data_IF_340908556675
#
_entry.id   IF_340908556675
#
_cell.length_a   1.000
_cell.length_b   1.000
_cell.length_c   1.000
_cell.angle_alpha   90.00
_cell.angle_beta   90.00
_cell.angle_gamma   90.00
#
_symmetry.space_group_name_H-M   'P 1'
#
loop_
_entity.id
_entity.type
_entity.pdbx_description
1 polymer ?
#
# COMPACT_ATOMS: atom_id res chain seq x y z
N UNK A 1 -65.68 -29.26 -22.28
CA UNK A 1 -65.50 -29.96 -20.90
C UNK A 1 -64.20 -29.79 -20.43
N UNK A 2 -64.18 -29.02 -19.55
CA UNK A 2 -64.98 -29.21 -18.22
C UNK A 2 -64.09 -30.51 -17.15
N UNK A 3 -64.03 -30.50 -15.90
CA UNK A 3 -63.30 -30.75 -14.68
C UNK A 3 -62.06 -30.84 -14.67
N UNK A 4 -61.58 -30.27 -13.71
CA UNK A 4 -61.89 -29.37 -12.44
C UNK A 4 -60.49 -30.56 -11.22
N UNK A 5 -59.90 -29.66 -10.36
CA UNK A 5 -59.98 -29.91 -9.14
C UNK A 5 -58.90 -31.07 -8.41
N UNK A 6 -57.73 -30.60 -8.01
CA UNK A 6 -57.66 -30.20 -6.29
C UNK A 6 -57.32 -31.15 -6.00
N UNK A 7 -56.65 -31.03 -4.31
CA UNK A 7 -56.45 -31.88 -2.89
C UNK A 7 -54.78 -32.34 -3.00
N UNK A 8 -53.72 -31.73 -2.49
CA UNK A 8 -53.30 -31.44 -0.95
C UNK A 8 -52.84 -32.99 -0.19
N UNK A 9 -52.15 -32.91 0.75
CA UNK A 9 -51.54 -33.83 1.69
C UNK A 9 -50.06 -34.56 1.33
N UNK A 10 -49.51 -34.34 2.15
CA UNK A 10 -49.09 -34.25 3.56
C UNK A 10 -47.73 -33.68 3.72
N UNK A 11 -48.17 -33.40 5.17
CA UNK A 11 -46.39 -32.33 5.55
C UNK A 11 -46.55 -33.42 6.77
N UNK A 12 -45.60 -34.35 6.99
CA UNK A 12 -45.16 -34.69 8.66
C UNK A 12 -43.72 -35.44 8.40
N UNK A 13 -43.36 -34.97 8.93
CA UNK A 13 -42.42 -35.44 10.20
C UNK A 13 -41.33 -36.38 10.28
N UNK A 14 -40.19 -36.18 10.38
CA UNK A 14 -39.35 -36.63 11.19
C UNK A 14 -38.63 -35.71 12.28
N UNK A 15 -38.98 -34.92 13.51
CA UNK A 15 -38.41 -34.39 14.74
C UNK A 15 -37.73 -35.74 15.09
N UNK A 16 -36.38 -35.29 14.95
CA UNK A 16 -35.26 -36.20 16.00
C UNK A 16 -35.30 -36.63 17.52
N UNK A 17 -35.71 -37.44 18.12
CA UNK A 17 -35.93 -37.41 19.32
C UNK A 17 -34.11 -37.18 20.21
N UNK A 18 -33.91 -35.90 20.81
CA UNK A 18 -33.48 -35.59 21.74
C UNK A 18 -34.00 -36.56 23.17
N UNK A 19 -33.11 -37.22 23.83
CA UNK A 19 -33.10 -37.89 24.89
C UNK A 19 -32.95 -37.04 25.99
N UNK A 20 -33.97 -36.83 26.64
CA UNK A 20 -33.99 -36.10 28.15
C UNK A 20 -33.47 -36.68 28.59
N UNK A 21 -32.01 -35.50 29.19
CA UNK A 21 -31.46 -35.80 30.42
C UNK A 21 -32.02 -35.03 31.64
N UNK A 22 -32.51 -36.69 32.65
CA UNK A 22 -33.11 -36.87 34.57
C UNK A 22 -32.05 -35.31 34.79
N UNK A 23 -32.59 -34.09 35.47
CA UNK A 23 -32.39 -33.43 36.62
C UNK A 23 -32.69 -33.80 37.77
N UNK A 24 -31.08 -34.03 38.09
CA UNK A 24 -30.78 -34.41 40.04
C UNK A 24 -31.62 -33.10 41.04
N UNK A 25 -32.16 -34.00 41.86
CA UNK A 25 -33.09 -32.76 43.05
C UNK A 25 -32.06 -32.65 43.57
N UNK A 26 -31.97 -31.16 43.78
CA UNK A 26 -31.32 -30.67 45.51
C UNK A 26 -31.91 -30.46 47.05
N UNK A 27 -31.05 -31.37 47.66
CA UNK A 27 -31.54 -31.02 48.92
C UNK A 27 -30.44 -30.29 50.08
N UNK A 28 -30.67 -29.55 50.49
CA UNK A 28 -29.31 -28.87 51.35
C UNK A 28 -29.05 -29.25 52.66
N UNK A 29 -27.75 -30.05 52.89
CA UNK A 29 -27.17 -29.90 53.99
C UNK A 29 -25.50 -29.23 54.30
N UNK A 30 -25.95 -27.79 55.13
CA UNK A 30 -24.86 -27.24 55.31
C UNK A 30 -23.56 -28.11 55.84
N UNK A 31 -22.71 -28.28 55.08
CA UNK A 31 -21.05 -28.20 56.32
C UNK A 31 -20.29 -26.84 55.91
N UNK A 32 -19.82 -25.78 56.76
CA UNK A 32 -19.23 -25.52 56.55
C UNK A 32 -17.35 -26.03 57.07
N UNK A 33 -16.75 -26.25 55.50
CA UNK A 33 -15.65 -26.58 55.78
C UNK A 33 -14.70 -24.95 55.17
N UNK A 34 -13.99 -24.37 55.99
CA UNK A 34 -12.93 -23.23 55.87
C UNK A 34 -12.40 -23.71 54.79
N UNK A 35 -12.72 -23.88 53.50
CA UNK A 35 -11.68 -23.90 52.22
C UNK A 35 -10.49 -22.66 52.52
N UNK A 36 -9.49 -22.71 52.65
CA UNK A 36 -8.55 -21.37 52.31
C UNK A 36 -8.42 -21.27 50.73
N UNK A 37 -8.80 -20.04 50.34
CA UNK A 37 -8.96 -19.43 49.30
C UNK A 37 -7.43 -19.66 49.01
N UNK A 38 -6.69 -20.44 48.17
CA UNK A 38 -5.66 -20.11 47.45
C UNK A 38 -5.65 -19.04 46.50
N UNK A 39 -4.76 -18.35 46.76
CA UNK A 39 -4.91 -17.10 45.55
C UNK A 39 -4.79 -17.44 44.38
N UNK A 40 -5.30 -16.81 43.62
CA UNK A 40 -5.27 -17.17 42.12
C UNK A 40 -3.69 -17.37 41.48
N UNK A 41 -2.98 -18.21 41.33
CA UNK A 41 -1.75 -18.65 40.73
C UNK A 41 -1.76 -17.72 39.62
N UNK A 42 -0.87 -16.29 39.59
CA UNK A 42 -0.84 -15.32 38.42
C UNK A 42 -0.59 -16.27 36.91
N UNK A 43 -1.59 -16.02 36.25
CA UNK A 43 -1.12 -16.21 34.93
C UNK A 43 0.56 -16.20 34.31
N UNK A 44 0.87 -16.94 34.13
CA UNK A 44 2.60 -16.78 33.73
C UNK A 44 2.51 -16.12 32.54
N UNK A 45 3.26 -15.07 32.19
CA UNK A 45 3.28 -14.31 31.06
C UNK A 45 4.03 -15.40 30.19
N UNK A 46 3.29 -15.47 29.10
CA UNK A 46 4.43 -16.05 27.80
C UNK A 46 5.06 -15.03 27.34
N UNK A 47 6.69 -15.76 27.75
CA UNK A 47 7.81 -14.80 26.79
C UNK A 47 8.47 -15.44 25.58
N UNK A 48 7.41 -16.20 24.89
CA UNK A 48 7.33 -16.49 23.28
C UNK A 48 7.29 -15.39 22.43
N UNK A 49 7.86 -14.82 22.25
CA UNK A 49 7.53 -14.04 20.88
C UNK A 49 7.19 -14.59 20.24
N UNK A 50 5.38 -14.15 19.79
CA UNK A 50 4.76 -14.57 18.45
C UNK A 50 5.55 -14.41 17.15
N UNK A 51 5.25 -15.30 16.64
CA UNK A 51 6.42 -15.40 15.01
C UNK A 51 5.36 -14.18 14.37
N UNK A 52 6.67 -13.58 13.81
CA UNK A 52 6.23 -12.13 13.10
C UNK A 52 6.28 -12.57 11.54
N UNK A 53 4.79 -12.92 11.37
CA UNK A 53 4.49 -12.63 10.09
C UNK A 53 4.66 -11.83 9.11
N UNK A 54 5.76 -10.92 8.52
CA UNK A 54 5.76 -10.46 7.88
C UNK A 54 4.34 -9.61 7.00
N UNK A 55 3.89 -8.71 7.00
CA UNK A 55 2.75 -8.46 6.81
C UNK A 55 2.81 -6.80 6.18
N UNK A 56 3.20 -7.16 4.72
CA UNK A 56 3.23 -6.24 3.83
C UNK A 56 2.21 -5.41 3.79
N UNK A 57 2.33 -3.46 4.10
CA UNK A 57 1.29 -2.78 4.25
C UNK A 57 1.65 -1.94 3.12
N UNK A 58 1.06 -2.56 1.83
CA UNK A 58 1.20 -1.68 0.77
C UNK A 58 1.13 -0.04 0.42
N UNK A 59 0.65 0.97 1.33
CA UNK A 59 0.98 2.13 1.61
C UNK A 59 2.12 2.54 2.20
N UNK A 60 3.24 1.92 2.48
CA UNK A 60 4.42 1.97 3.33
C UNK A 60 5.55 1.92 2.04
N UNK A 61 5.11 1.05 0.96
CA UNK A 61 6.07 0.79 -0.26
C UNK A 61 7.09 2.55 -0.52
N UNK A 62 8.21 2.29 -0.67
CA UNK A 62 9.00 3.22 -0.99
C UNK A 62 8.57 4.14 -2.07
N UNK A 63 8.06 5.48 -2.17
CA UNK A 63 7.97 6.41 -3.05
C UNK A 63 8.98 6.43 -4.33
N UNK A 64 10.45 6.47 -3.97
CA UNK A 64 11.17 6.96 -4.87
C UNK A 64 11.37 5.59 -5.92
N UNK A 65 11.16 4.75 -5.63
CA UNK A 65 11.06 3.20 -6.61
C UNK A 65 9.62 3.65 -7.70
N UNK A 66 8.43 4.24 -6.95
CA UNK A 66 7.67 3.91 -7.65
C UNK A 66 7.33 5.05 -8.58
N UNK A 67 6.93 5.31 -10.26
CA UNK A 67 6.40 6.26 -10.81
C UNK A 67 4.94 6.83 -10.05
N UNK A 68 4.89 8.14 -9.91
CA UNK A 68 3.98 8.78 -9.89
C UNK A 68 2.31 8.21 -10.10
N UNK A 69 1.91 8.31 -9.13
CA UNK A 69 0.29 7.46 -10.27
C UNK A 69 -0.21 8.93 -10.76
N UNK A 70 -0.96 8.71 -12.01
CA UNK A 70 -1.37 9.00 -12.99
C UNK A 70 -2.17 10.66 -12.93
N UNK A 71 -3.37 9.70 -11.28
CA UNK A 71 -4.62 11.35 -11.05
C UNK A 71 -3.84 11.50 -9.94
N UNK A 72 -2.33 11.12 -9.41
CA UNK A 72 -2.00 12.04 -7.75
C UNK A 72 -2.47 11.32 -6.75
N UNK A 73 -2.38 11.62 -5.71
CA UNK A 73 -3.16 11.58 -4.15
C UNK A 73 -4.52 11.36 -3.65
N UNK A 74 -5.41 11.08 -3.37
CA UNK A 74 -6.75 11.89 -3.20
C UNK A 74 -6.47 12.69 -2.19
N UNK A 75 -7.53 13.94 -2.74
CA UNK A 75 -6.98 15.12 -1.28
C UNK A 75 -7.91 14.45 -0.28
N UNK A 76 -9.25 14.49 -0.80
CA UNK A 76 -10.50 13.82 0.29
C UNK A 76 -10.27 12.45 0.43
N UNK A 77 -11.17 12.34 1.85
CA UNK A 77 -10.83 11.06 2.25
C UNK A 77 -9.73 10.07 1.92
N UNK A 78 -8.69 11.04 3.01
CA UNK A 78 -6.84 10.53 3.08
C UNK A 78 -6.50 8.89 2.80
N UNK A 79 -7.70 8.47 4.52
CA UNK A 79 -7.96 6.92 4.33
C UNK A 79 -7.76 6.29 3.12
N UNK A 80 -8.26 6.29 2.40
CA UNK A 80 -8.56 5.59 0.90
C UNK A 80 -7.27 5.45 0.16
N UNK A 81 -6.23 6.04 0.68
CA UNK A 81 -4.89 6.16 -0.28
C UNK A 81 -4.32 5.49 0.14
N UNK A 82 -4.49 4.81 1.48
CA UNK A 82 -3.82 3.61 2.37
C UNK A 82 -4.30 2.17 1.75
N UNK A 83 -5.62 2.03 1.12
CA UNK A 83 -5.90 0.67 0.59
C UNK A 83 -7.15 0.55 -0.53
N UNK A 84 -7.51 -0.24 -1.08
CA UNK A 84 -8.47 -0.40 -2.36
C UNK A 84 -9.59 -0.03 -2.17
N UNK A 85 -10.09 1.28 -2.28
CA UNK A 85 -11.66 1.60 -2.05
C UNK A 85 -12.19 1.39 -3.05
N UNK A 86 -11.85 1.77 -4.30
CA UNK A 86 -12.60 1.80 -6.11
C UNK A 86 -12.73 3.37 -5.65
N UNK A 87 -13.86 3.66 -6.10
CA UNK A 87 -14.52 4.98 -6.11
C UNK A 87 -14.93 5.25 -4.51
N UNK A 88 -15.38 4.65 -3.65
CA UNK A 88 -16.01 4.52 -2.50
C UNK A 88 -15.23 6.17 -1.51
N UNK A 89 -16.27 6.84 -1.34
CA UNK A 89 -15.82 7.69 0.09
C UNK A 89 -16.87 8.38 0.42
N UNK A 90 -16.82 8.37 1.67
CA UNK A 90 -17.31 8.67 2.89
C UNK A 90 -18.39 10.62 2.06
N UNK A 91 -19.30 10.11 2.77
CA UNK A 91 -20.62 10.84 2.16
C UNK A 91 -21.01 11.84 3.10
N UNK A 92 -21.45 12.87 2.76
CA UNK A 92 -21.77 13.85 3.91
C UNK A 92 -23.70 14.23 3.22
N UNK A 93 -24.22 14.57 4.06
CA UNK A 93 -25.67 15.08 4.22
C UNK A 93 -26.17 15.11 5.15
N UNK A 94 -27.64 15.32 5.11
CA UNK A 94 -28.64 15.37 6.45
C UNK A 94 -29.98 14.29 6.87
N UNK A 95 -30.07 14.29 7.94
CA UNK A 95 -31.42 13.51 7.98
C UNK A 95 -32.60 14.44 8.50
N UNK A 96 -33.47 14.09 7.66
CA UNK A 96 -34.96 15.32 7.65
C UNK A 96 -36.12 14.90 8.72
N UNK A 97 -36.09 15.24 9.55
CA UNK A 97 -37.43 14.81 10.18
C UNK A 97 -38.79 15.40 9.92
N UNK A 98 -39.75 14.89 10.15
CA UNK A 98 -40.77 14.58 9.74
C UNK A 98 -41.71 16.20 9.53
N UNK A 99 -41.19 16.75 10.69
CA UNK A 99 -40.93 18.60 10.38
C UNK A 99 -40.13 18.94 10.37
N UNK A 100 -39.49 18.67 9.23
CA UNK A 100 -38.29 19.82 8.33
C UNK A 100 -37.20 19.61 8.88
N UNK A 101 -37.12 19.74 10.20
CA UNK A 101 -35.75 20.21 11.06
C UNK A 101 -34.76 18.57 10.06
N UNK A 102 -33.04 19.53 9.68
CA UNK A 102 -32.61 18.77 9.02
C UNK A 102 -31.23 18.68 10.06
N UNK A 103 -30.19 17.53 10.30
CA UNK A 103 -29.26 17.07 11.18
C UNK A 103 -28.26 16.50 10.37
N UNK A 104 -27.04 17.20 10.67
CA UNK A 104 -26.16 16.47 10.04
C UNK A 104 -25.54 14.81 10.14
N UNK A 105 -25.54 14.11 8.99
CA UNK A 105 -25.21 12.98 9.17
C UNK A 105 -24.17 12.40 8.39
N UNK A 106 -23.20 11.34 8.43
CA UNK A 106 -21.97 11.44 7.42
C UNK A 106 -22.44 9.17 6.97
N UNK A 107 -22.20 8.99 5.84
CA UNK A 107 -22.52 7.78 5.42
C UNK A 107 -20.98 7.29 4.87
N UNK A 108 -20.14 6.01 5.77
CA UNK A 108 -19.27 5.72 5.48
C UNK A 108 -19.39 4.26 4.68
N UNK A 109 -17.98 4.19 3.72
CA UNK A 109 -18.07 2.96 3.06
C UNK A 109 -18.38 1.84 4.27
N UNK A 110 -18.13 0.55 3.52
CA UNK A 110 -18.34 -0.82 4.54
C UNK A 110 -16.80 -1.33 4.30
N UNK A 111 -15.70 -1.33 5.62
CA UNK A 111 -14.76 -1.20 4.98
C UNK A 111 -14.04 -2.06 6.08
N UNK A 112 -12.94 -3.32 5.18
CA UNK A 112 -12.83 -4.22 6.00
C UNK A 112 -11.39 -4.01 5.76
N UNK A 113 -10.39 -5.53 6.37
CA UNK A 113 -9.04 -5.10 6.50
C UNK A 113 -9.12 -6.89 6.05
N UNK A 114 -8.21 -7.35 4.88
CA UNK A 114 -7.95 -8.61 4.66
C UNK A 114 -7.06 -9.11 4.12
N UNK A 115 -5.98 -9.76 4.23
CA UNK A 115 -4.69 -10.75 3.87
C UNK A 115 -4.78 -11.10 2.65
N UNK A 116 -4.17 -10.76 1.29
CA UNK A 116 -3.99 -11.42 0.36
C UNK A 116 -2.94 -12.19 0.56
N UNK A 117 -3.05 -13.49 -0.72
CA UNK A 117 -1.88 -14.25 -0.65
C UNK A 117 -1.55 -14.33 -1.86
N UNK A 118 -0.31 -13.55 -2.34
CA UNK A 118 0.21 -13.16 -4.09
C UNK A 118 0.96 -14.21 -4.44
N UNK A 119 0.76 -14.83 -5.23
CA UNK A 119 1.70 -16.05 -5.75
C UNK A 119 3.19 -15.41 -6.54
N UNK A 120 3.08 -14.64 -7.58
CA UNK A 120 3.84 -13.82 -7.90
C UNK A 120 5.08 -13.10 -7.31
N UNK A 121 4.64 -12.73 -5.61
CA UNK A 121 5.60 -11.96 -5.01
C UNK A 121 5.85 -13.06 -3.61
N UNK A 122 5.22 -14.47 -3.82
CA UNK A 122 5.61 -15.29 -2.71
C UNK A 122 5.19 -14.47 -1.18
N UNK A 123 4.63 -13.58 -1.29
CA UNK A 123 4.33 -13.06 -0.25
C UNK A 123 2.49 -12.51 0.13
N UNK A 124 2.08 -12.21 1.65
CA UNK A 124 0.85 -11.82 1.95
C UNK A 124 0.64 -10.54 2.24
N UNK A 125 -0.05 -9.58 1.20
CA UNK A 125 -0.81 -8.42 1.16
C UNK A 125 -1.56 -8.09 1.83
N UNK A 126 -1.31 -7.57 3.23
CA UNK A 126 -2.60 -6.79 3.95
C UNK A 126 -3.09 -5.51 3.72
N UNK A 127 -4.54 -5.69 2.94
CA UNK A 127 -4.90 -4.05 2.81
C UNK A 127 -6.32 -3.88 3.40
N UNK A 128 -7.18 -2.78 3.43
CA UNK A 128 -7.90 -2.08 3.93
C UNK A 128 -9.10 -1.96 2.50
N UNK A 129 -9.98 -2.30 2.16
CA UNK A 129 -10.48 -2.88 1.40
C UNK A 129 -12.09 -2.27 1.55
N UNK A 130 -13.20 -1.96 0.62
CA UNK A 130 -14.48 -2.32 0.58
C UNK A 130 -14.75 -2.98 0.00
N UNK A 131 -16.59 -3.70 0.89
CA UNK A 131 -17.22 -4.74 0.14
C UNK A 131 -16.82 -4.77 -1.24
N UNK A 132 -17.66 -3.96 -1.93
CA UNK A 132 -17.58 -3.56 -3.12
C UNK A 132 -16.28 -4.29 -3.93
N UNK A 133 -15.38 -3.93 -3.80
CA UNK A 133 -13.78 -3.94 -4.10
C UNK A 133 -13.42 -5.33 -3.94
N UNK A 134 -13.93 -6.13 -2.63
CA UNK A 134 -13.62 -7.67 -2.41
C UNK A 134 -14.47 -8.58 -3.17
N UNK A 135 -15.91 -8.32 -3.67
CA UNK A 135 -16.54 -8.49 -4.59
C UNK A 135 -15.79 -8.94 -6.17
N UNK A 136 -15.56 -7.61 -6.38
CA UNK A 136 -14.84 -7.83 -7.57
C UNK A 136 -13.81 -8.12 -7.93
N UNK A 137 -12.97 -8.54 -6.50
CA UNK A 137 -11.88 -9.66 -6.65
C UNK A 137 -11.83 -10.60 -6.74
N UNK A 138 -12.88 -11.17 -6.22
CA UNK A 138 -13.74 -12.66 -5.86
C UNK A 138 -14.15 -13.02 -7.30
N UNK A 139 -14.66 -12.02 -8.10
CA UNK A 139 -15.32 -12.14 -9.21
C UNK A 139 -14.05 -12.53 -10.59
N UNK A 140 -13.25 -11.50 -9.99
CA UNK A 140 -11.74 -11.72 -11.48
C UNK A 140 -10.81 -12.78 -11.25
N UNK A 141 -11.06 -13.50 -10.06
CA UNK A 141 -10.59 -14.89 -9.30
C UNK A 141 -9.08 -14.21 -8.74
N UNK A 142 -8.69 -12.97 -8.11
CA UNK A 142 -7.58 -12.95 -7.30
C UNK A 142 -7.29 -11.35 -7.62
N UNK A 143 -6.37 -11.52 -6.61
CA UNK A 143 -6.10 -9.81 -6.49
C UNK A 143 -5.30 -9.51 -7.62
N UNK A 144 -4.34 -10.42 -8.22
CA UNK A 144 -3.62 -10.18 -9.11
C UNK A 144 -4.03 -9.18 -10.33
N UNK A 145 -5.01 -10.24 -11.17
CA UNK A 145 -6.04 -9.97 -12.25
C UNK A 145 -6.70 -8.77 -11.72
N UNK A 146 -7.29 -8.37 -10.25
CA UNK A 146 -7.49 -6.72 -9.90
C UNK A 146 -6.71 -5.33 -10.34
N UNK A 147 -5.23 -5.82 -9.92
CA UNK A 147 -4.89 -4.80 -10.18
C UNK A 147 -4.11 -4.85 -11.83
N UNK A 148 -3.65 -5.55 -12.62
CA UNK A 148 -3.42 -5.90 -13.73
C UNK A 148 -4.25 -5.43 -14.85
N UNK A 149 -4.97 -5.13 -14.71
CA UNK A 149 -6.79 -4.79 -15.45
C UNK A 149 -6.49 -3.26 -15.88
N UNK A 150 -6.55 -3.60 -17.55
CA UNK A 150 -5.99 -2.16 -18.22
C UNK A 150 -7.14 -1.37 -18.42
N UNK A 151 -8.22 -1.41 -18.16
CA UNK A 151 -9.30 -0.59 -18.12
C UNK A 151 -8.76 0.99 -17.50
N UNK A 152 -9.15 2.33 -17.94
CA UNK A 152 -8.22 3.54 -17.42
C UNK A 152 -9.56 3.76 -16.16
N UNK A 153 -10.44 3.26 -16.19
CA UNK A 153 -12.13 3.24 -14.66
C UNK A 153 -10.85 2.56 -13.99
N UNK A 154 -10.38 1.41 -13.93
CA UNK A 154 -9.47 0.34 -13.18
C UNK A 154 -8.58 1.70 -12.22
N UNK A 155 -8.26 1.93 -13.36
CA UNK A 155 -6.62 2.45 -12.81
C UNK A 155 -6.86 3.85 -12.20
N UNK A 156 -8.05 4.36 -12.45
CA UNK A 156 -8.76 5.75 -11.63
C UNK A 156 -9.04 5.15 -9.96
N UNK A 157 -10.01 3.78 -9.95
CA UNK A 157 -10.59 3.21 -8.99
C UNK A 157 -8.78 2.53 -7.81
N UNK A 158 -8.06 2.26 -8.29
CA UNK A 158 -6.72 1.68 -7.53
C UNK A 158 -6.41 2.75 -6.33
N UNK A 159 -6.52 4.09 -6.36
CA UNK A 159 -5.59 4.68 -5.72
C UNK A 159 -4.13 4.59 -5.53
N UNK A 160 -3.49 5.23 -5.03
CA UNK A 160 -1.72 5.18 -5.13
C UNK A 160 -1.41 4.15 -4.15
N UNK A 161 -2.20 3.34 -3.70
CA UNK A 161 -1.92 2.24 -2.72
C UNK A 161 -1.81 1.19 -3.38
N UNK A 162 -2.99 1.59 -4.38
CA UNK A 162 -3.51 -0.02 -5.30
C UNK A 162 -2.05 -0.08 -6.63
N UNK A 163 -1.66 1.42 -7.10
CA UNK A 163 -0.73 1.52 -7.61
C UNK A 163 0.40 1.28 -7.83
N UNK A 164 1.45 1.65 -6.21
CA UNK A 164 2.26 0.89 -5.85
C UNK A 164 2.33 -0.43 -5.49
N UNK A 165 1.17 -1.19 -5.59
CA UNK A 165 0.96 -3.12 -5.30
C UNK A 165 1.12 -3.61 -7.00
N UNK A 166 0.39 -2.43 -8.27
CA UNK A 166 0.26 -2.61 -9.09
C UNK A 166 1.75 -3.10 -10.01
N UNK A 167 2.86 -1.85 -9.36
CA UNK A 167 3.81 -1.73 -10.02
C UNK A 167 4.50 -2.66 -9.64
N UNK A 168 4.38 -3.33 -8.44
CA UNK A 168 5.40 -4.11 -7.47
C UNK A 168 5.36 -5.50 -8.03
N UNK A 169 4.00 -5.90 -8.48
CA UNK A 169 2.91 -6.73 -9.31
C UNK A 169 3.89 -6.94 -10.62
N UNK A 170 4.09 -5.81 -11.40
CA UNK A 170 4.58 -5.90 -12.70
C UNK A 170 6.20 -6.68 -12.69
N UNK A 171 6.50 -6.17 -11.84
CA UNK A 171 8.12 -6.00 -11.53
C UNK A 171 8.69 -7.69 -11.54
N UNK A 172 7.53 -8.49 -10.91
CA UNK A 172 7.53 -10.39 -10.96
C UNK A 172 8.43 -10.90 -12.36
N UNK A 173 9.19 -11.82 -12.09
CA UNK A 173 9.29 -12.25 -13.23
C UNK A 173 7.80 -13.17 -14.21
N UNK A 174 7.33 -13.90 -13.21
CA UNK A 174 6.01 -14.62 -13.57
C UNK A 174 4.85 -13.47 -14.58
N UNK A 175 4.85 -12.32 -13.74
CA UNK A 175 4.05 -11.08 -14.58
C UNK A 175 4.50 -10.52 -15.46
N UNK A 176 5.97 -10.09 -16.15
CA UNK A 176 6.54 -10.28 -16.98
C UNK A 176 6.69 -10.87 -18.31
N UNK A 177 6.59 -12.34 -17.95
CA UNK A 177 6.65 -13.64 -18.76
C UNK A 177 5.48 -13.83 -19.55
N UNK A 178 4.19 -13.76 -18.67
CA UNK A 178 2.69 -13.29 -18.89
C UNK A 178 2.69 -12.35 -19.76
N UNK A 179 3.24 -11.26 -19.80
CA UNK A 179 3.00 -9.71 -20.90
C UNK A 179 3.53 -10.27 -22.01
N UNK A 180 5.01 -10.96 -22.10
CA UNK A 180 5.29 -11.59 -23.23
C UNK A 180 4.35 -12.51 -24.04
N UNK A 181 3.71 -13.53 -23.55
CA UNK A 181 3.11 -14.37 -24.01
C UNK A 181 1.63 -13.53 -24.90
N UNK A 182 1.15 -12.26 -23.91
CA UNK A 182 0.39 -11.45 -24.01
C UNK A 182 0.76 -10.76 -25.32
N UNK A 183 2.02 -9.91 -26.04
CA UNK A 183 2.83 -9.26 -26.50
C UNK A 183 3.13 -10.24 -27.99
N UNK A 184 3.62 -11.67 -28.31
CA UNK A 184 3.20 -12.36 -28.88
C UNK A 184 2.15 -12.81 -29.51
N UNK A 185 0.82 -12.75 -28.92
CA UNK A 185 -0.36 -13.20 -29.03
C UNK A 185 -0.56 -11.98 -30.28
N UNK A 186 -0.46 -10.84 -29.87
CA UNK A 186 -0.25 -9.56 -30.67
C UNK A 186 0.27 -9.47 -31.73
N UNK A 187 1.26 -9.56 -31.96
CA UNK A 187 2.32 -9.58 -32.60
C UNK A 187 2.89 -8.84 -32.94
N UNK A 188 3.53 -8.17 -31.22
CA UNK A 188 4.63 -7.56 -31.11
C UNK A 188 5.79 -7.98 -30.38
N UNK A 189 6.91 -7.65 -30.75
CA UNK A 189 8.20 -8.16 -30.17
C UNK A 189 8.30 -8.70 -28.69
N UNK A 190 8.35 -9.48 -28.04
CA UNK A 190 8.88 -9.75 -26.58
C UNK A 190 9.99 -9.20 -26.54
N UNK A 191 9.48 -8.62 -24.89
CA UNK A 191 10.73 -7.79 -23.81
C UNK A 191 11.60 -8.70 -23.51
N UNK A 192 13.04 -8.68 -23.21
CA UNK A 192 13.65 -9.12 -22.11
C UNK A 192 13.12 -9.28 -20.94
N UNK A 193 13.09 -10.50 -20.31
CA UNK A 193 12.95 -10.85 -18.47
C UNK A 193 13.62 -10.03 -17.67
N UNK A 194 13.69 -9.22 -16.97
CA UNK A 194 14.86 -8.84 -15.66
C UNK A 194 14.36 -9.38 -14.52
N UNK A 195 15.57 -10.11 -13.80
CA UNK A 195 15.38 -10.56 -12.66
C UNK A 195 15.51 -9.53 -11.81
N UNK A 196 14.37 -8.76 -10.88
CA UNK A 196 14.34 -7.85 -10.11
C UNK A 196 13.99 -7.94 -8.53
N UNK A 197 14.53 -9.42 -8.39
CA UNK A 197 13.84 -10.07 -7.08
C UNK A 197 14.22 -8.92 -6.12
N UNK A 198 15.77 -8.87 -5.92
CA UNK A 198 16.13 -8.53 -4.99
C UNK A 198 15.93 -6.69 -4.51
N UNK A 199 15.30 -6.36 -5.76
CA UNK A 199 14.45 -5.07 -5.74
C UNK A 199 12.89 -5.43 -4.90
N UNK A 200 12.59 -6.33 -5.50
CA UNK A 200 11.47 -6.56 -4.63
C UNK A 200 10.72 -6.77 -3.28
N UNK A 201 12.28 -7.96 -3.07
CA UNK A 201 12.46 -8.06 -1.32
C UNK A 201 12.44 -7.07 -0.76
N UNK A 202 13.65 -6.08 -1.32
CA UNK A 202 13.79 -4.71 -0.11
C UNK A 202 12.63 -3.83 -0.19
N UNK A 203 11.78 -3.73 -1.18
CA UNK A 203 10.16 -3.27 -1.50
C UNK A 203 9.56 -4.00 -0.05
N UNK A 204 8.98 -4.69 -0.64
CA UNK A 204 8.46 -5.73 0.74
C UNK A 204 8.78 -5.50 2.06
N UNK A 205 10.36 -5.82 2.31
CA UNK A 205 10.73 -5.77 3.51
C UNK A 205 10.97 -4.33 4.37
N UNK A 206 10.75 -3.01 3.34
CA UNK A 206 10.81 -1.90 3.46
C UNK A 206 9.14 -1.57 3.75
N UNK A 207 7.95 -2.19 3.34
CA UNK A 207 6.56 -2.05 3.70
C UNK A 207 6.41 -2.82 4.73
N UNK A 208 7.00 -3.88 5.45
CA UNK A 208 7.24 -4.66 6.82
C UNK A 208 7.04 -3.46 7.56
N UNK A 209 6.52 -3.46 8.67
CA UNK A 209 7.06 -3.11 9.46
C UNK A 209 7.92 -3.28 10.91
N UNK A 210 9.26 -2.64 10.86
CA UNK A 210 10.52 -3.49 11.22
C UNK A 210 11.63 -2.58 10.54
N UNK A 211 12.66 -3.30 11.69
CA UNK A 211 14.00 -2.57 10.22
C UNK A 211 14.28 -3.77 9.51
N UNK A 212 15.10 -3.23 8.70
CA UNK A 212 15.18 -3.70 7.32
C UNK A 212 16.47 -5.14 8.03
N UNK A 213 16.04 -6.30 6.96
CA UNK A 213 16.72 -7.20 6.61
C UNK A 213 18.57 -7.16 6.41
N UNK A 214 19.10 -7.69 6.41
CA UNK A 214 20.57 -7.66 6.17
C UNK A 214 20.94 -7.61 4.71
N UNK A 215 20.21 -8.29 3.73
CA UNK A 215 20.32 -8.35 2.33
C UNK A 215 19.46 -7.58 1.73
N UNK A 216 18.22 -6.74 2.69
CA UNK A 216 17.80 -5.62 2.16
C UNK A 216 18.67 -4.07 2.05
N UNK A 217 19.47 -4.40 3.23
CA UNK A 217 20.37 -2.90 3.56
C UNK A 217 21.48 -3.23 2.86
N UNK A 218 22.25 -4.32 2.08
CA UNK A 218 23.43 -4.16 1.37
C UNK A 218 22.82 -4.04 -0.32
N UNK A 219 21.34 -4.35 -0.29
CA UNK A 219 20.55 -3.97 -1.75
C UNK A 219 20.33 -2.58 -1.70
N UNK A 220 20.27 -1.92 -0.95
CA UNK A 220 19.94 -0.34 -0.36
C UNK A 220 21.24 0.46 -0.64
N UNK A 221 22.10 -0.59 -0.16
CA UNK A 221 23.90 -0.07 -0.45
C UNK A 221 23.80 0.06 -1.15
N UNK A 222 24.11 -1.30 -1.99
CA UNK A 222 24.18 -0.94 -3.86
C UNK A 222 23.70 -0.21 -4.78
N UNK A 223 22.06 0.70 -4.25
CA UNK A 223 21.32 0.92 -4.81
C UNK A 223 22.18 2.84 -4.57
N UNK A 224 22.77 2.72 -3.40
CA UNK A 224 22.96 4.54 -2.98
C UNK A 224 24.38 4.27 -4.13
N UNK A 225 25.58 3.22 -3.89
CA UNK A 225 26.21 3.68 -4.48
C UNK A 225 26.55 3.45 -5.87
N UNK A 226 25.11 2.72 -6.59
CA UNK A 226 24.90 2.81 -8.02
C UNK A 226 24.48 4.17 -8.28
N UNK A 227 23.75 5.04 -7.55
CA UNK A 227 23.45 6.41 -8.09
C UNK A 227 24.61 7.38 -7.14
N UNK A 228 25.59 7.11 -6.30
CA UNK A 228 26.53 8.22 -6.74
C UNK A 228 27.38 7.83 -7.64
N UNK A 229 27.80 6.78 -8.17
CA UNK A 229 28.61 6.59 -9.25
C UNK A 229 27.86 6.94 -10.70
N UNK A 230 26.55 7.29 -10.51
CA UNK A 230 25.83 8.08 -11.46
C UNK A 230 25.87 9.40 -11.48
N UNK A 231 25.54 9.98 -10.35
CA UNK A 231 25.64 11.44 -10.13
C UNK A 231 27.33 12.07 -10.28
N UNK A 232 28.43 11.45 -9.69
CA UNK A 232 29.79 11.71 -10.09
C UNK A 232 29.71 11.32 -11.74
N UNK A 233 29.43 12.84 -12.43
CA UNK A 233 29.84 13.03 -13.46
C UNK A 233 31.35 12.73 -13.53
N UNK A 234 31.65 11.94 -14.35
CA UNK A 234 33.20 12.02 -14.22
C UNK A 234 34.27 12.95 -14.52
N UNK A 235 34.60 13.34 -13.78
CA UNK A 235 35.96 14.47 -13.32
C UNK A 235 35.93 15.18 -14.82
N UNK A 236 34.76 16.27 -14.89
CA UNK A 236 34.66 17.25 -15.69
C UNK A 236 35.45 17.91 -16.31
N UNK A 237 36.79 17.35 -16.98
CA UNK A 237 37.74 18.56 -17.18
C UNK A 237 37.00 19.30 -18.23
N UNK A 238 36.38 20.46 -18.01
CA UNK A 238 35.87 21.44 -18.88
C UNK A 238 36.96 22.20 -19.77
N UNK A 239 37.87 21.65 -19.60
CA UNK A 239 39.17 21.84 -21.03
C UNK A 239 38.78 21.67 -22.48
N UNK A 240 38.13 21.11 -22.49
CA UNK A 240 36.79 20.75 -23.70
C UNK A 240 35.98 21.60 -24.55
N UNK A 241 35.67 22.69 -23.62
CA UNK A 241 34.20 23.19 -23.64
C UNK A 241 35.42 24.72 -24.42
N UNK A 242 35.05 25.22 -25.24
CA UNK A 242 35.70 26.09 -26.35
C UNK A 242 34.83 27.52 -25.89
N UNK A 243 36.21 28.40 -24.96
CA UNK A 243 35.48 29.42 -24.40
C UNK A 243 35.44 29.34 -23.26
N UNK A 244 35.94 27.88 -22.01
CA UNK A 244 35.60 28.32 -20.88
C UNK A 244 36.83 27.19 -20.77
N UNK A 245 37.81 28.54 -20.07
CA UNK A 245 38.97 28.17 -19.00
C UNK A 245 38.85 28.26 -17.88
N UNK A 246 39.55 26.76 -16.96
CA UNK A 246 39.27 26.98 -15.79
C UNK A 246 39.89 27.87 -14.69
N UNK A 247 40.17 28.86 -14.65
CA UNK A 247 40.35 30.17 -13.32
C UNK A 247 41.39 29.17 -12.21
N UNK A 248 42.55 29.57 -12.41
CA UNK A 248 42.99 29.12 -11.22
C UNK A 248 42.90 30.39 -10.04
N UNK A 249 42.55 29.40 -8.50
CA UNK A 249 42.53 30.60 -7.25
C UNK A 249 43.19 31.90 -7.37
N UNK A 250 44.15 31.70 -7.96
CA UNK A 250 44.93 33.19 -8.56
C UNK A 250 44.74 34.21 -8.93
N UNK A 251 44.18 33.60 -10.11
CA UNK A 251 43.59 34.30 -11.33
C UNK A 251 41.90 34.93 -11.28
N UNK A 252 40.90 34.05 -10.40
CA UNK A 252 40.01 34.39 -9.35
C UNK A 252 40.14 35.74 -8.47
N UNK A 253 41.11 35.50 -7.59
CA UNK A 253 41.15 36.43 -7.14
C UNK A 253 41.58 38.01 -7.48
N UNK A 254 42.48 38.41 -8.65
CA UNK A 254 43.05 39.28 -9.29
C UNK A 254 41.11 39.38 -9.93
N UNK A 255 40.76 38.73 -10.72
CA UNK A 255 39.34 39.14 -11.08
C UNK A 255 38.44 40.18 -10.50
N UNK A 256 38.79 39.47 -9.35
CA UNK A 256 38.03 40.19 -8.11
C UNK A 256 38.35 41.57 -7.73
N UNK A 257 39.86 41.28 -7.31
CA UNK A 257 40.35 42.77 -7.12
C UNK A 257 40.07 43.59 -7.88
N UNK A 258 40.19 43.78 -9.79
CA UNK A 258 39.57 44.54 -10.51
C UNK A 258 38.31 44.90 -10.73
N UNK A 259 37.44 43.93 -10.37
CA UNK A 259 36.40 44.44 -10.06
C UNK A 259 35.73 45.26 -8.92
N UNK A 260 36.68 45.10 -8.15
CA UNK A 260 35.93 45.92 -6.76
C UNK A 260 36.62 47.74 -7.24
N UNK A 261 38.09 47.26 -7.98
CA UNK A 261 38.48 48.46 -8.36
C UNK A 261 37.99 49.42 -9.37
N UNK A 262 36.88 48.79 -10.31
CA UNK A 262 36.17 49.01 -10.80
C UNK A 262 34.76 49.88 -10.12
N UNK A 263 34.47 48.99 -9.83
CA UNK A 263 33.20 49.76 -9.14
C UNK A 263 33.49 50.75 -8.29
N UNK A 264 34.40 50.66 -7.26
CA UNK A 264 35.12 51.69 -6.58
C UNK A 264 35.75 53.23 -7.46
N UNK A 265 36.07 52.77 -8.73
CA UNK A 265 36.27 53.96 -9.77
C UNK A 265 34.61 54.47 -10.33
N UNK A 266 33.74 53.54 -10.26
CA UNK A 266 32.47 54.03 -11.04
C UNK A 266 31.72 54.36 -9.93
N UNK A 267 31.89 54.32 -8.17
CA UNK A 267 31.05 55.21 -7.37
C UNK A 267 31.79 56.25 -7.48
N UNK A 268 33.14 56.81 -7.61
CA UNK A 268 33.84 57.62 -7.84
C UNK A 268 33.07 58.50 -8.57
N UNK A 269 33.19 58.13 -9.92
CA UNK A 269 32.40 58.64 -11.28
C UNK A 269 31.29 59.65 -10.94
N UNK A 270 30.33 58.85 -9.93
CA UNK A 270 29.11 58.77 -9.64
C UNK A 270 28.55 59.97 -8.66
N UNK A 271 29.81 60.43 -8.13
CA UNK A 271 29.99 61.44 -6.76
C UNK A 271 29.30 63.31 -7.79
N UNK A 272 28.08 63.26 -7.53
CA UNK A 272 27.79 64.81 -8.20
C UNK A 272 28.73 66.01 -7.88
N UNK A 273 28.87 66.41 -8.81
CA UNK A 273 29.72 67.53 -8.93
C UNK A 273 28.75 68.95 -8.31
N UNK A 274 28.74 69.17 -7.16
CA UNK A 274 28.55 70.34 -6.77
C UNK A 274 29.02 71.60 -6.96
#
# INVERSE_FOLDING_TARGET
MAFRLSATRSILSQASQCPLARRPTISPLLTHAATIIAAPRGRAFSTTPVAQTKTVKAHRLPSDLIPPYPYGERRLYKQSNRGLYGSARIRYGNIVAGRGNRTRRTWRPNVHVKAFYVAALGARIKTRLTLRVLKTIRREGGLENYLLKSKPARIKELGPGGWNMRWLLMQSQAVQRRFNEERVALGMPPKEVEDRDDMIRFALDYATPGPLSARSKETLEALREAFHRALILGDEDFAGLEGVEELSDEEEARLLQQLDETDAAEAAQKQPQL
#
